data_IF_975670010532
#
_entry.id   IF_975670010532
#
_cell.length_a   1.000
_cell.length_b   1.000
_cell.length_c   1.000
_cell.angle_alpha   90.00
_cell.angle_beta   90.00
_cell.angle_gamma   90.00
#
_symmetry.space_group_name_H-M   'P 1'
#
loop_
_entity.id
_entity.type
_entity.pdbx_description
1 polymer ?
#
# COMPACT_ATOMS: atom_id res chain seq x y z
N UNK A 1 -17.04 5.14 -42.34
CA UNK A 1 -18.00 5.88 -41.97
C UNK A 1 -18.88 6.78 -42.66
N UNK A 2 -17.87 7.92 -42.93
CA UNK A 2 -18.76 8.69 -43.65
C UNK A 2 -19.08 8.66 -45.31
N UNK A 3 -18.24 7.94 -46.26
CA UNK A 3 -18.27 7.32 -47.46
C UNK A 3 -19.26 6.65 -47.40
N UNK A 4 -19.23 5.35 -46.88
CA UNK A 4 -20.42 4.13 -46.83
C UNK A 4 -21.74 5.25 -46.55
N UNK A 5 -21.49 5.90 -45.36
CA UNK A 5 -23.30 6.68 -45.37
C UNK A 5 -23.78 7.59 -46.36
N UNK A 6 -22.43 8.12 -47.38
CA UNK A 6 -22.63 9.15 -48.88
C UNK A 6 -22.87 7.88 -49.46
N UNK A 7 -22.45 7.09 -49.91
CA UNK A 7 -23.22 5.92 -50.43
C UNK A 7 -24.44 5.49 -50.48
N UNK A 8 -25.04 4.79 -49.15
CA UNK A 8 -26.51 4.82 -48.95
C UNK A 8 -27.17 5.68 -49.05
N UNK A 9 -26.59 6.82 -48.47
CA UNK A 9 -27.29 8.12 -49.02
C UNK A 9 -27.92 8.10 -49.93
N UNK A 10 -27.15 7.98 -50.91
CA UNK A 10 -27.45 8.27 -52.65
C UNK A 10 -27.79 7.13 -53.42
N UNK A 11 -27.91 5.86 -53.02
CA UNK A 11 -28.68 5.26 -53.22
C UNK A 11 -30.25 5.57 -53.39
N UNK A 12 -30.24 5.87 -51.45
CA UNK A 12 -31.80 6.03 -51.39
C UNK A 12 -32.15 6.97 -51.91
N UNK A 13 -31.49 8.33 -51.91
CA UNK A 13 -31.80 9.12 -52.60
C UNK A 13 -32.13 9.36 -54.16
N UNK A 14 -31.88 8.35 -54.56
CA UNK A 14 -31.96 8.16 -56.47
C UNK A 14 -32.92 6.85 -56.46
N UNK A 15 -33.41 5.93 -55.41
CA UNK A 15 -34.88 5.30 -55.19
C UNK A 15 -36.08 6.12 -54.24
N UNK A 16 -36.11 7.24 -53.64
CA UNK A 16 -36.61 7.41 -52.94
C UNK A 16 -36.31 8.99 -52.78
N UNK A 17 -36.79 9.75 -53.98
CA UNK A 17 -36.36 11.54 -53.81
C UNK A 17 -36.65 12.19 -53.18
N UNK A 18 -38.46 12.09 -53.03
CA UNK A 18 -38.99 12.41 -52.33
C UNK A 18 -38.80 12.19 -50.96
N UNK A 19 -38.41 11.11 -50.08
CA UNK A 19 -37.84 10.99 -48.78
C UNK A 19 -36.71 11.25 -48.19
N UNK A 20 -35.65 10.84 -49.10
CA UNK A 20 -34.78 11.50 -49.09
C UNK A 20 -34.06 12.80 -49.92
N UNK A 21 -34.46 13.77 -49.45
CA UNK A 21 -33.94 14.98 -49.80
C UNK A 21 -32.86 15.97 -49.90
N UNK A 22 -32.03 15.14 -48.81
CA UNK A 22 -30.82 15.62 -48.38
C UNK A 22 -29.55 14.65 -48.11
N UNK A 23 -28.98 14.12 -49.40
CA UNK A 23 -27.76 12.81 -48.81
C UNK A 23 -26.51 13.28 -48.14
N UNK A 24 -26.70 14.31 -47.78
CA UNK A 24 -25.34 14.67 -47.04
C UNK A 24 -25.60 14.07 -45.40
N UNK A 25 -26.94 14.12 -45.22
CA UNK A 25 -26.96 13.80 -43.81
C UNK A 25 -26.91 12.14 -43.37
N UNK A 26 -26.49 11.51 -44.40
CA UNK A 26 -25.83 10.28 -44.11
C UNK A 26 -24.55 10.29 -43.96
N UNK A 27 -23.39 10.88 -44.18
CA UNK A 27 -22.60 10.98 -44.66
C UNK A 27 -22.38 11.46 -43.02
N UNK A 28 -22.78 12.53 -42.21
CA UNK A 28 -22.94 12.53 -41.15
C UNK A 28 -23.13 11.71 -39.86
N UNK A 29 -24.43 10.94 -40.43
CA UNK A 29 -24.57 10.06 -39.12
C UNK A 29 -23.81 8.97 -39.43
N UNK A 30 -23.46 8.27 -40.74
CA UNK A 30 -22.17 7.07 -41.15
C UNK A 30 -21.26 7.66 -40.24
N UNK A 31 -20.57 8.69 -40.47
CA UNK A 31 -18.97 8.61 -39.80
C UNK A 31 -19.70 8.47 -38.03
N UNK A 32 -20.93 9.26 -37.70
CA UNK A 32 -20.60 8.98 -35.92
C UNK A 32 -21.21 7.47 -36.00
N UNK A 33 -21.95 6.86 -36.54
CA UNK A 33 -21.82 5.70 -36.45
C UNK A 33 -20.98 4.44 -36.12
N UNK A 34 -19.72 5.32 -37.25
CA UNK A 34 -18.54 4.66 -37.15
C UNK A 34 -17.50 4.66 -36.04
N UNK A 35 -17.53 6.11 -36.08
CA UNK A 35 -16.46 6.21 -34.73
C UNK A 35 -17.16 5.68 -33.25
N UNK A 36 -18.41 5.68 -32.87
CA UNK A 36 -19.30 5.32 -32.10
C UNK A 36 -18.82 3.86 -31.77
N UNK A 37 -19.05 3.11 -32.71
CA UNK A 37 -19.02 1.72 -32.63
C UNK A 37 -17.17 1.40 -32.84
N UNK A 38 -16.22 1.52 -33.44
CA UNK A 38 -14.92 1.78 -33.00
C UNK A 38 -14.10 2.16 -32.08
N UNK A 39 -14.83 3.06 -30.78
CA UNK A 39 -14.67 3.50 -29.94
C UNK A 39 -15.80 3.50 -28.69
N UNK A 40 -16.71 2.74 -28.86
CA UNK A 40 -17.10 2.56 -27.66
C UNK A 40 -17.86 3.82 -27.34
N UNK A 41 -18.04 4.66 -27.44
CA UNK A 41 -18.47 6.17 -27.10
C UNK A 41 -19.54 6.63 -27.46
N UNK A 42 -20.87 6.09 -28.02
CA UNK A 42 -22.06 6.45 -27.98
C UNK A 42 -22.51 7.91 -28.14
N UNK A 43 -22.41 8.43 -27.04
CA UNK A 43 -22.99 9.23 -26.45
C UNK A 43 -22.07 11.17 -26.96
N UNK A 44 -20.61 10.77 -26.21
CA UNK A 44 -20.00 11.81 -26.69
C UNK A 44 -19.58 11.90 -28.44
N UNK A 45 -19.84 10.71 -29.02
CA UNK A 45 -19.28 10.84 -30.53
C UNK A 45 -20.58 11.54 -31.08
N UNK A 46 -21.62 11.28 -30.64
CA UNK A 46 -22.52 12.18 -31.10
C UNK A 46 -23.19 13.75 -30.99
N UNK A 47 -22.75 13.92 -29.62
CA UNK A 47 -22.30 15.47 -29.00
C UNK A 47 -21.07 15.85 -30.20
N UNK A 48 -19.65 15.50 -30.29
CA UNK A 48 -18.66 16.08 -30.96
C UNK A 48 -19.13 16.04 -32.60
N UNK A 49 -20.30 14.77 -33.19
CA UNK A 49 -20.77 15.37 -34.76
C UNK A 49 -21.33 16.35 -34.65
N UNK A 50 -22.46 16.65 -33.90
CA UNK A 50 -23.61 17.56 -33.93
C UNK A 50 -22.90 18.54 -33.78
N UNK A 51 -22.06 18.96 -32.54
CA UNK A 51 -21.14 20.75 -32.76
C UNK A 51 -20.23 20.92 -33.51
N UNK A 52 -19.64 19.52 -34.24
CA UNK A 52 -18.96 19.98 -35.27
C UNK A 52 -19.27 20.26 -36.75
N UNK A 53 -20.37 19.88 -37.15
CA UNK A 53 -21.89 20.41 -37.80
C UNK A 53 -22.65 21.54 -37.43
N UNK A 54 -22.43 22.02 -36.78
CA UNK A 54 -23.21 23.00 -35.84
C UNK A 54 -24.69 22.68 -36.45
N UNK A 55 -24.92 21.44 -36.19
CA UNK A 55 -26.70 20.70 -36.42
C UNK A 55 -27.32 19.93 -35.43
N UNK A 56 -28.19 20.36 -34.79
CA UNK A 56 -28.97 19.41 -33.83
C UNK A 56 -30.03 18.53 -34.55
N UNK A 57 -30.23 18.60 -35.57
CA UNK A 57 -31.44 18.03 -36.22
C UNK A 57 -30.91 16.56 -36.57
N UNK A 58 -29.77 16.57 -36.64
CA UNK A 58 -29.24 14.75 -37.00
C UNK A 58 -29.34 13.99 -35.56
N UNK A 59 -29.34 14.95 -34.49
CA UNK A 59 -28.82 14.26 -33.02
C UNK A 59 -29.73 13.08 -32.70
N UNK A 60 -30.96 12.76 -33.08
CA UNK A 60 -32.20 11.63 -32.82
C UNK A 60 -31.84 10.79 -33.61
N UNK A 61 -31.51 10.79 -35.18
CA UNK A 61 -31.14 9.80 -35.62
C UNK A 61 -30.07 9.21 -35.31
N UNK A 62 -29.09 10.31 -35.37
CA UNK A 62 -27.59 9.49 -34.98
C UNK A 62 -27.35 9.03 -33.82
N UNK A 63 -28.44 9.18 -32.95
CA UNK A 63 -27.92 8.39 -31.52
C UNK A 63 -28.47 7.28 -31.47
N UNK A 64 -29.29 6.52 -32.48
CA UNK A 64 -30.20 5.40 -32.74
C UNK A 64 -28.90 4.78 -33.53
N UNK A 65 -28.37 5.21 -34.61
CA UNK A 65 -27.34 4.46 -35.05
C UNK A 65 -26.15 4.60 -34.41
N UNK A 66 -25.93 5.31 -33.53
CA UNK A 66 -24.79 5.63 -32.84
C UNK A 66 -24.60 4.31 -31.63
N UNK A 67 -26.06 4.12 -31.18
CA UNK A 67 -26.37 3.43 -30.00
C UNK A 67 -26.47 1.99 -30.56
N UNK A 68 -27.19 1.59 -31.94
CA UNK A 68 -27.34 -0.05 -32.25
C UNK A 68 -25.64 -0.05 -32.69
N UNK A 69 -25.06 0.74 -33.45
CA UNK A 69 -23.52 0.57 -33.53
C UNK A 69 -22.94 -0.24 -32.40
N UNK A 70 -23.07 0.57 -31.35
CA UNK A 70 -22.31 0.18 -30.06
C UNK A 70 -22.31 -0.92 -29.43
N UNK A 71 -24.01 -0.96 -29.79
CA UNK A 71 -24.47 -2.48 -29.24
C UNK A 71 -23.94 -3.77 -29.93
N UNK A 72 -23.99 -3.65 -31.22
CA UNK A 72 -23.59 -4.95 -32.21
C UNK A 72 -21.66 -4.89 -31.91
N UNK A 73 -21.32 -3.84 -31.74
CA UNK A 73 -19.78 -3.36 -32.36
C UNK A 73 -18.64 -3.62 -30.92
N UNK A 74 -19.73 -3.72 -29.59
CA UNK A 74 -18.86 -3.33 -28.35
C UNK A 74 -18.20 -4.57 -27.93
N UNK A 75 -17.66 -5.66 -28.63
CA UNK A 75 -16.06 -6.07 -28.24
C UNK A 75 -15.36 -5.97 -29.34
N UNK A 76 -15.21 -5.23 -30.09
CA UNK A 76 -14.64 -4.79 -31.43
C UNK A 76 -14.36 -3.05 -31.03
N UNK A 77 -12.69 -3.05 -30.60
CA UNK A 77 -12.41 -1.83 -30.62
C UNK A 77 -11.08 -1.67 -31.60
N UNK A 78 -10.58 -0.63 -31.79
CA UNK A 78 -9.36 -0.43 -32.48
C UNK A 78 -7.91 0.05 -31.59
N UNK A 79 -8.72 0.62 -30.21
CA UNK A 79 -8.30 0.52 -29.14
C UNK A 79 -7.36 -0.05 -28.04
N UNK A 80 -5.92 -0.55 -28.40
CA UNK A 80 -5.26 -1.91 -28.11
C UNK A 80 -5.30 -1.83 -26.31
N UNK A 81 -5.31 -0.37 -25.82
CA UNK A 81 -4.96 -0.40 -24.30
C UNK A 81 -6.43 0.03 -23.30
N UNK A 82 -7.61 0.11 -24.87
CA UNK A 82 -9.03 0.42 -24.27
C UNK A 82 -9.47 -1.02 -23.23
N UNK A 83 -9.88 -0.86 -21.66
CA UNK A 83 -10.22 -1.98 -20.89
C UNK A 83 -11.70 -2.12 -21.13
N UNK A 84 -12.13 -3.31 -20.46
CA UNK A 84 -13.47 -3.57 -20.60
C UNK A 84 -14.16 -2.80 -19.26
N UNK A 85 -13.49 -2.39 -18.56
CA UNK A 85 -14.22 -1.67 -17.31
C UNK A 85 -13.35 -0.06 -16.49
N UNK A 86 -13.69 0.40 -16.00
CA UNK A 86 -13.32 1.26 -15.29
C UNK A 86 -12.48 0.82 -13.87
N UNK A 87 -12.25 -0.47 -13.45
CA UNK A 87 -11.86 -1.01 -12.29
C UNK A 87 -10.80 -1.88 -12.77
N UNK A 88 -10.58 -2.24 -14.10
CA UNK A 88 -9.29 -2.85 -14.86
C UNK A 88 -8.85 -1.66 -15.17
N UNK A 89 -8.73 -0.32 -15.51
CA UNK A 89 -8.14 0.81 -15.77
C UNK A 89 -6.97 1.10 -14.66
N UNK A 90 -5.87 1.29 -14.61
CA UNK A 90 -4.98 1.32 -14.19
C UNK A 90 -4.89 3.03 -13.03
N UNK A 91 -5.50 3.99 -14.36
CA UNK A 91 -5.84 5.73 -13.99
C UNK A 91 -6.81 5.21 -12.67
N UNK A 92 -7.57 4.71 -12.65
CA UNK A 92 -9.06 4.71 -11.89
C UNK A 92 -8.52 3.67 -10.55
N UNK A 93 -7.19 3.21 -10.60
CA UNK A 93 -7.10 2.25 -8.88
C UNK A 93 -7.15 2.91 -7.79
N UNK A 94 -6.81 4.49 -7.87
CA UNK A 94 -7.36 5.21 -6.74
C UNK A 94 -8.83 5.49 -5.93
N UNK A 95 -9.45 5.96 -7.07
CA UNK A 95 -11.11 5.99 -7.16
C UNK A 95 -11.55 4.83 -5.92
N UNK A 96 -11.36 4.00 -6.59
CA UNK A 96 -11.81 2.89 -5.89
C UNK A 96 -11.25 2.18 -4.59
N UNK A 97 -10.21 2.38 -4.40
CA UNK A 97 -9.70 2.51 -2.92
C UNK A 97 -10.07 2.76 -1.45
N UNK A 98 -10.62 3.94 -1.68
CA UNK A 98 -11.35 4.11 -0.56
C UNK A 98 -12.54 3.43 -0.43
N UNK A 99 -13.71 3.51 -1.32
CA UNK A 99 -14.62 2.95 -1.63
C UNK A 99 -14.68 1.54 -1.08
N UNK A 100 -13.91 0.88 -1.71
CA UNK A 100 -14.11 -0.50 -1.30
C UNK A 100 -13.76 -0.85 0.16
N UNK A 101 -12.66 -0.48 0.39
CA UNK A 101 -12.17 -0.25 2.14
C UNK A 101 -13.53 0.13 2.85
N UNK A 102 -14.69 1.19 2.54
CA UNK A 102 -15.07 2.38 3.20
C UNK A 102 -16.60 1.19 3.06
N UNK A 103 -16.61 -0.02 2.09
CA UNK A 103 -17.82 -0.60 2.18
C UNK A 103 -17.36 -1.93 3.19
N UNK A 104 -16.03 -1.96 3.47
CA UNK A 104 -15.65 -3.66 4.37
C UNK A 104 -15.56 -3.20 5.65
N UNK A 105 -15.86 -4.01 6.37
CA UNK A 105 -15.74 -3.49 8.20
C UNK A 105 -14.80 -5.33 8.57
N UNK A 106 -14.34 -4.31 9.95
CA UNK A 106 -13.17 -4.96 10.69
C UNK A 106 -13.73 -6.53 10.91
N UNK A 107 -14.86 -7.07 11.07
CA UNK A 107 -15.65 -7.98 11.40
C UNK A 107 -15.24 -9.17 10.62
N UNK A 108 -15.01 -8.57 9.14
CA UNK A 108 -14.96 -9.44 7.90
C UNK A 108 -13.42 -10.24 7.84
N UNK A 109 -12.86 -9.79 8.52
CA UNK A 109 -11.27 -10.12 8.49
C UNK A 109 -11.37 -10.95 10.31
N UNK A 110 -12.32 -11.27 10.83
CA UNK A 110 -12.47 -12.01 12.05
C UNK A 110 -11.17 -13.34 11.89
N UNK A 111 -11.29 -14.58 11.07
CA UNK A 111 -10.32 -14.99 11.04
C UNK A 111 -8.88 -14.52 10.35
N UNK A 112 -8.63 -13.25 10.34
CA UNK A 112 -7.22 -13.15 10.02
C UNK A 112 -6.50 -12.06 11.49
N UNK A 113 -7.54 -12.36 12.33
CA UNK A 113 -6.98 -11.75 13.53
C UNK A 113 -5.79 -12.93 14.45
N UNK A 114 -5.41 -12.27 14.37
CA UNK A 114 -4.08 -12.94 15.28
C UNK A 114 -4.23 -12.82 16.89
N UNK A 115 -3.73 -13.80 17.66
CA UNK A 115 -3.72 -14.25 18.81
C UNK A 115 -2.68 -13.41 19.74
N UNK A 116 -2.89 -12.67 20.28
CA UNK A 116 -1.89 -11.57 20.97
C UNK A 116 -1.19 -12.51 21.99
N UNK A 117 0.27 -12.61 22.38
CA UNK A 117 0.94 -12.58 23.44
C UNK A 117 0.49 -11.55 24.65
N UNK A 118 -0.32 -11.48 25.45
CA UNK A 118 -0.49 -10.58 26.73
C UNK A 118 0.41 -10.58 27.78
N UNK A 119 0.25 -9.58 27.96
CA UNK A 119 1.57 -8.99 29.03
C UNK A 119 1.15 -8.94 30.33
N UNK A 120 1.14 -9.42 31.02
CA UNK A 120 0.73 -9.02 32.72
C UNK A 120 1.06 -7.55 33.51
N UNK A 121 0.45 -6.92 33.60
CA UNK A 121 0.37 -5.23 34.22
C UNK A 121 1.42 -5.30 35.02
N UNK A 122 1.64 -6.29 36.20
CA UNK A 122 2.66 -6.14 37.40
C UNK A 122 4.14 -7.33 36.95
N UNK A 123 4.08 -7.72 35.77
CA UNK A 123 5.29 -8.73 34.83
C UNK A 123 6.36 -7.42 35.07
N UNK A 124 7.80 -8.63 35.71
CA UNK A 124 9.02 -7.31 35.60
C UNK A 124 9.38 -7.15 34.06
N UNK A 125 10.03 -6.24 33.81
CA UNK A 125 10.58 -6.14 32.17
C UNK A 125 11.80 -7.17 32.15
N UNK A 126 12.65 -7.77 33.38
CA UNK A 126 13.39 -8.70 33.21
C UNK A 126 12.59 -10.02 33.00
N UNK A 127 11.31 -10.14 33.15
CA UNK A 127 10.30 -11.47 33.07
C UNK A 127 10.02 -11.37 31.70
N UNK A 128 9.98 -10.24 30.90
CA UNK A 128 9.14 -9.68 29.51
C UNK A 128 10.45 -9.94 28.90
N UNK A 129 11.54 -9.86 29.18
CA UNK A 129 12.91 -9.97 27.96
C UNK A 129 12.88 -11.50 27.46
N UNK A 130 12.80 -11.98 28.60
CA UNK A 130 12.32 -13.79 27.94
C UNK A 130 11.37 -14.11 27.37
N UNK A 131 10.36 -13.43 27.60
CA UNK A 131 9.06 -13.63 26.46
C UNK A 131 8.78 -13.11 25.35
N UNK A 132 9.97 -11.67 25.46
CA UNK A 132 10.28 -11.14 23.61
C UNK A 132 11.09 -12.23 22.90
N UNK A 133 12.13 -12.61 23.86
CA UNK A 133 13.25 -13.51 23.26
C UNK A 133 12.38 -14.75 22.26
N UNK A 134 11.30 -15.30 22.89
CA UNK A 134 10.62 -16.49 22.35
C UNK A 134 9.47 -15.89 21.50
N UNK A 135 9.63 -14.73 21.19
CA UNK A 135 8.27 -14.14 20.47
C UNK A 135 8.88 -13.24 19.25
N UNK A 136 7.60 -13.47 18.00
CA UNK A 136 8.70 -12.44 16.84
C UNK A 136 7.14 -11.15 16.91
N UNK A 137 6.89 -10.90 18.10
CA UNK A 137 5.38 -10.02 18.01
C UNK A 137 6.20 -8.66 18.17
N UNK A 138 5.78 -7.90 17.15
CA UNK A 138 6.34 -6.52 17.60
C UNK A 138 5.62 -5.67 18.15
N UNK A 139 4.23 -5.40 18.95
CA UNK A 139 3.53 -5.34 19.57
C UNK A 139 2.81 -5.87 20.61
N UNK A 140 2.77 -5.28 21.94
CA UNK A 140 2.43 -6.39 23.14
C UNK A 140 1.47 -5.57 23.80
N UNK A 141 -0.37 -5.97 23.83
CA UNK A 141 -0.94 -5.76 25.21
C UNK A 141 -0.45 -5.61 26.36
N UNK A 142 -0.68 -4.84 27.54
CA UNK A 142 -0.74 -4.89 28.53
C UNK A 142 -1.99 -4.93 29.46
N UNK A 143 -2.20 -6.21 30.19
CA UNK A 143 -3.55 -6.41 30.88
C UNK A 143 -3.42 -6.42 32.20
N UNK A 144 -4.92 -6.32 33.12
CA UNK A 144 -4.68 -6.55 34.42
C UNK A 144 -4.81 -7.77 34.84
N UNK A 145 -5.19 -8.03 35.87
CA UNK A 145 -5.31 -9.12 36.39
C UNK A 145 -6.94 -9.75 35.90
N UNK A 146 -7.90 -9.21 35.58
CA UNK A 146 -9.54 -9.45 35.04
C UNK A 146 -8.87 -9.68 33.47
N UNK A 147 -7.58 -9.77 33.28
CA UNK A 147 -7.27 -9.98 31.69
C UNK A 147 -7.96 -8.21 30.43
N UNK A 148 -8.14 -7.45 31.60
CA UNK A 148 -8.57 -6.17 30.58
C UNK A 148 -7.29 -5.52 30.39
N UNK A 149 -7.33 -4.89 28.90
CA UNK A 149 -6.18 -4.04 28.29
C UNK A 149 -5.63 -2.93 28.85
N UNK A 150 -5.24 -2.57 29.69
CA UNK A 150 -4.70 -1.42 30.01
C UNK A 150 -3.65 -0.57 29.16
N UNK A 151 -2.94 -1.07 28.49
CA UNK A 151 -2.17 -0.26 27.66
C UNK A 151 -1.31 -1.08 26.83
N UNK A 152 -0.55 -0.82 25.39
CA UNK A 152 -0.22 -1.57 24.65
C UNK A 152 1.51 -0.60 24.26
N UNK A 153 2.97 -1.76 24.26
CA UNK A 153 3.58 -1.12 23.78
C UNK A 153 4.29 -1.76 22.59
N UNK A 154 5.38 -1.25 21.62
CA UNK A 154 5.86 -2.04 21.11
C UNK A 154 7.54 -2.10 21.64
N UNK A 155 8.45 -2.75 20.66
CA UNK A 155 9.45 -3.17 21.04
C UNK A 155 10.52 -1.78 20.85
N UNK A 156 9.72 -0.54 20.14
CA UNK A 156 10.59 0.87 19.93
C UNK A 156 10.06 1.83 21.74
N UNK A 157 9.09 1.52 21.99
CA UNK A 157 9.00 1.68 23.34
C UNK A 157 9.54 1.73 24.58
N UNK A 158 10.24 0.23 24.36
CA UNK A 158 11.31 -0.45 25.49
C UNK A 158 12.58 -0.38 25.26
N UNK A 159 13.22 -0.01 23.87
CA UNK A 159 14.47 -0.19 23.48
C UNK A 159 15.72 0.02 24.26
N UNK A 160 15.45 1.36 25.36
CA UNK A 160 16.47 1.81 25.87
C UNK A 160 16.86 0.94 27.31
N UNK A 161 15.66 0.55 27.45
CA UNK A 161 15.69 0.12 28.73
C UNK A 161 16.17 -1.59 28.95
N UNK A 162 15.38 -1.83 27.30
CA UNK A 162 15.74 -3.34 27.05
C UNK A 162 16.72 -4.31 27.54
N UNK A 163 18.06 -3.18 27.35
CA UNK A 163 19.06 -3.93 27.55
C UNK A 163 20.25 -3.67 28.83
N UNK A 164 19.19 -2.72 29.90
CA UNK A 164 19.77 -2.54 31.15
C UNK A 164 19.75 -3.60 32.30
N UNK A 165 20.64 -4.06 32.36
CA UNK A 165 19.96 -5.14 33.49
C UNK A 165 19.81 -4.48 35.16
N UNK A 166 20.11 -3.15 35.37
CA UNK A 166 19.89 -2.88 36.66
C UNK A 166 18.15 -2.48 36.74
N UNK A 167 17.87 -1.79 35.91
CA UNK A 167 16.41 -1.69 35.83
C UNK A 167 15.26 -2.98 35.50
N UNK A 168 15.99 -4.16 35.19
CA UNK A 168 15.32 -4.98 34.89
C UNK A 168 14.38 -5.76 36.07
N UNK A 169 14.43 -5.50 37.22
CA UNK A 169 13.52 -6.15 38.30
C UNK A 169 12.63 -4.93 39.27
N UNK A 170 12.68 -3.81 38.75
CA UNK A 170 12.49 -2.27 39.31
C UNK A 170 11.36 -2.22 38.33
N UNK A 171 11.35 -2.21 37.04
CA UNK A 171 10.45 -1.41 36.08
C UNK A 171 9.41 -2.87 35.97
N UNK A 172 8.02 -2.49 35.93
CA UNK A 172 7.13 -3.19 35.43
C UNK A 172 6.40 -2.67 34.72
N UNK A 173 5.76 -3.53 33.48
CA UNK A 173 5.08 -3.72 32.19
C UNK A 173 3.96 -2.37 32.40
N UNK A 174 3.45 -1.96 33.31
CA UNK A 174 2.54 -0.97 33.37
C UNK A 174 3.10 0.28 33.29
N UNK A 175 4.27 0.39 33.91
CA UNK A 175 4.96 1.71 33.40
C UNK A 175 5.69 2.23 32.41
N UNK A 176 5.70 1.28 31.33
CA UNK A 176 6.20 1.30 30.33
C UNK A 176 5.07 1.52 29.49
N UNK A 177 3.80 0.70 29.34
CA UNK A 177 2.77 0.65 28.56
C UNK A 177 2.19 1.92 27.92
N UNK A 178 1.84 2.10 27.31
CA UNK A 178 0.82 3.31 26.62
C UNK A 178 0.13 3.39 26.69
N UNK A 179 -1.14 3.77 27.56
CA UNK A 179 -2.24 3.96 27.75
C UNK A 179 -3.54 4.81 26.69
N UNK A 180 -2.72 5.64 26.22
CA UNK A 180 -3.30 6.06 24.99
C UNK A 180 -3.57 5.31 23.71
N UNK A 181 -4.27 3.88 23.78
CA UNK A 181 -4.08 2.92 22.97
C UNK A 181 -4.95 3.10 21.69
N UNK A 182 -4.53 3.35 20.67
CA UNK A 182 -5.03 2.92 19.46
C UNK A 182 -5.42 1.42 19.19
N UNK A 183 -6.96 1.68 18.80
CA UNK A 183 -7.60 0.21 18.89
C UNK A 183 -9.13 0.85 17.76
N UNK A 184 -9.41 -0.45 17.15
CA UNK A 184 -10.40 -0.61 16.39
C UNK A 184 -11.69 -1.52 16.63
N UNK A 185 -13.12 -1.57 16.09
CA UNK A 185 -13.90 -2.38 16.64
C UNK A 185 -14.02 -3.17 15.38
N UNK A 186 -14.70 -4.40 15.83
CA UNK A 186 -15.40 -5.30 14.89
C UNK A 186 -16.49 -4.26 13.45
N UNK A 187 -17.35 -4.05 13.84
CA UNK A 187 -17.67 -2.83 13.10
C UNK A 187 -17.13 -1.57 12.72
N UNK A 188 -16.23 -1.22 12.60
CA UNK A 188 -15.76 -0.05 12.24
C UNK A 188 -14.87 -0.61 10.87
N UNK A 189 -15.03 0.28 9.68
CA UNK A 189 -14.57 0.28 8.28
C UNK A 189 -13.44 0.51 8.16
N UNK A 190 -12.91 -0.41 6.87
CA UNK A 190 -11.17 -0.63 7.10
C UNK A 190 -10.59 0.50 6.78
N UNK A 191 -11.67 1.30 5.74
CA UNK A 191 -11.01 3.15 4.91
C UNK A 191 -10.73 3.52 6.86
N UNK A 192 -10.94 4.13 7.81
CA UNK A 192 -10.52 4.41 8.89
C UNK A 192 -9.51 3.74 9.47
N UNK A 193 -9.59 2.58 9.73
CA UNK A 193 -8.19 1.44 10.31
C UNK A 193 -7.27 1.92 9.36
N UNK A 194 -6.92 1.78 7.95
CA UNK A 194 -6.05 2.46 7.10
C UNK A 194 -5.23 3.79 7.46
N UNK A 195 -6.51 4.36 7.90
CA UNK A 195 -5.86 6.09 8.26
C UNK A 195 -5.56 5.89 9.50
N UNK A 196 -6.16 5.01 10.85
CA UNK A 196 -5.21 5.42 11.57
C UNK A 196 -3.58 4.24 11.45
N UNK A 197 -4.01 3.51 11.08
CA UNK A 197 -2.57 2.72 10.71
C UNK A 197 -1.40 3.53 9.77
N UNK A 198 -1.73 4.44 9.17
CA UNK A 198 -1.09 5.13 8.06
C UNK A 198 -0.51 6.53 8.75
N UNK A 199 -1.47 7.22 9.50
CA UNK A 199 -1.11 8.37 10.13
C UNK A 199 -0.18 8.25 11.80
N UNK A 200 -0.43 6.94 12.49
CA UNK A 200 0.74 6.11 13.12
C UNK A 200 1.63 5.48 12.91
N UNK A 201 1.77 4.99 11.60
CA UNK A 201 2.16 4.63 10.65
C UNK A 201 2.83 2.96 11.90
N UNK A 202 1.35 2.17 11.99
CA UNK A 202 1.19 1.07 12.55
C UNK A 202 1.44 -0.05 11.99
N UNK A 203 1.78 -1.33 12.46
CA UNK A 203 1.79 -2.21 11.06
C UNK A 203 1.33 -3.21 12.11
N UNK A 204 0.26 -2.79 13.25
CA UNK A 204 -0.73 -3.85 13.54
C UNK A 204 -1.56 -2.93 14.45
N UNK A 205 -2.74 -3.22 15.13
CA UNK A 205 -4.12 -2.31 15.18
C UNK A 205 -4.45 -3.80 16.10
N UNK A 206 -5.04 -3.46 17.75
CA UNK A 206 -5.43 -3.88 18.47
C UNK A 206 -6.61 -3.82 18.08
N UNK A 207 -7.71 -5.23 17.63
CA UNK A 207 -9.26 -5.34 17.93
C UNK A 207 -9.91 -5.33 19.09
N UNK A 208 -10.68 -4.60 19.28
CA UNK A 208 -11.27 -4.63 20.73
C UNK A 208 -12.96 -4.65 20.73
N UNK A 209 -13.32 -5.02 21.92
CA UNK A 209 -15.23 -5.32 21.95
C UNK A 209 -16.13 -4.48 21.85
N UNK A 210 -16.96 -4.26 21.34
CA UNK A 210 -17.49 -3.05 20.94
C UNK A 210 -18.44 -2.39 21.85
N UNK A 211 -19.08 -3.65 23.25
CA UNK A 211 -19.22 -3.28 24.51
C UNK A 211 -18.35 -2.74 25.48
N UNK A 212 -16.93 -3.15 25.48
CA UNK A 212 -16.06 -2.61 26.12
C UNK A 212 -14.24 -3.22 25.35
N UNK A 213 -14.25 -1.84 25.08
CA UNK A 213 -12.76 -1.35 24.32
C UNK A 213 -11.65 -1.61 25.46
N UNK A 214 -11.73 -2.30 26.48
CA UNK A 214 -10.56 -2.90 27.07
C UNK A 214 -10.66 -4.45 26.85
N UNK A 215 -11.67 -5.27 26.56
CA UNK A 215 -11.80 -6.40 26.24
C UNK A 215 -11.00 -6.66 24.42
N UNK A 216 -9.36 -6.99 24.61
CA UNK A 216 -8.59 -7.47 23.50
C UNK A 216 -9.35 -8.52 22.66
N UNK A 217 -9.89 -8.41 21.34
CA UNK A 217 -10.30 -9.46 20.73
C UNK A 217 -9.51 -10.26 19.69
N UNK A 218 -8.68 -9.35 19.48
CA UNK A 218 -7.44 -9.38 18.46
C UNK A 218 -6.32 -8.96 18.53
N UNK A 219 -4.89 -8.88 17.39
CA UNK A 219 -4.90 -7.92 16.72
C UNK A 219 -5.06 -8.18 15.03
N UNK A 220 -5.36 -7.09 14.16
CA UNK A 220 -5.36 -6.83 12.77
C UNK A 220 -4.24 -6.77 12.21
N UNK A 221 -3.36 -6.73 11.66
CA UNK A 221 -2.44 -6.95 10.73
C UNK A 221 -2.97 -5.98 9.16
N UNK A 222 -2.31 -4.67 9.00
CA UNK A 222 -2.33 -4.04 8.12
C UNK A 222 -2.13 -4.58 6.67
N UNK A 223 -1.10 -5.87 6.69
CA UNK A 223 -0.98 -6.88 5.52
C UNK A 223 -1.85 -6.98 4.75
N UNK A 224 -2.90 -7.92 6.17
CA UNK A 224 -4.29 -8.67 6.44
C UNK A 224 -5.29 -7.82 5.33
N UNK A 225 -5.13 -6.31 6.10
CA UNK A 225 -6.37 -5.57 5.16
C UNK A 225 -5.94 -5.72 4.27
N UNK A 226 -4.51 -5.52 3.50
CA UNK A 226 -4.49 -5.09 1.66
C UNK A 226 -4.40 -6.42 1.17
N UNK A 227 -4.25 -7.67 1.97
CA UNK A 227 -4.46 -8.55 1.38
C UNK A 227 -6.40 -8.89 0.94
N UNK A 228 -6.84 -8.81 1.74
CA UNK A 228 -8.08 -8.82 1.65
C UNK A 228 -9.02 -7.86 0.36
N UNK A 229 -8.21 -6.49 0.41
CA UNK A 229 -8.67 -5.48 -0.39
C UNK A 229 -8.19 -6.33 -2.07
N UNK A 230 -7.30 -6.74 -1.72
CA UNK A 230 -6.83 -7.28 -3.21
C UNK A 230 -7.30 -8.34 -3.69
N UNK A 231 -7.99 -9.37 -2.62
CA UNK A 231 -8.90 -10.20 -3.03
C UNK A 231 -9.91 -9.63 -3.50
N UNK A 232 -10.37 -9.05 -2.77
CA UNK A 232 -12.09 -8.28 -2.99
C UNK A 232 -11.98 -7.67 -4.49
N UNK A 233 -10.71 -7.09 -4.73
CA UNK A 233 -10.66 -7.06 -5.89
C UNK A 233 -10.84 -7.87 -7.23
N UNK A 234 -10.81 -8.35 -7.03
CA UNK A 234 -9.93 -9.87 -8.23
C UNK A 234 -11.85 -10.53 -8.11
N UNK A 235 -12.61 -10.33 -7.01
CA UNK A 235 -14.10 -10.96 -6.78
C UNK A 235 -14.34 -9.99 -7.71
N UNK A 236 -14.78 -9.02 -7.55
CA UNK A 236 -15.48 -7.93 -8.38
C UNK A 236 -14.93 -7.89 -10.15
N UNK A 237 -13.43 -7.86 -9.97
CA UNK A 237 -13.22 -8.06 -11.29
C UNK A 237 -13.98 -9.14 -12.25
N UNK A 238 -13.81 -10.51 -11.55
CA UNK A 238 -14.39 -11.76 -11.85
C UNK A 238 -16.02 -12.00 -11.84
N UNK A 239 -16.71 -10.70 -11.66
CA UNK A 239 -17.80 -10.64 -12.32
C UNK A 239 -18.89 -11.37 -10.92
N UNK A 240 -18.31 -11.30 -9.76
CA UNK A 240 -19.43 -11.26 -8.66
C UNK A 240 -19.91 -10.23 -8.11
N UNK A 241 -20.63 -9.51 -8.52
CA UNK A 241 -20.67 -8.21 -8.21
C UNK A 241 -22.26 -8.24 -7.04
N UNK A 242 -22.00 -7.22 -5.93
CA UNK A 242 -22.67 -7.33 -5.07
C UNK A 242 -23.31 -5.90 -5.49
N UNK A 243 -24.92 -5.90 -4.90
CA UNK A 243 -25.35 -5.10 -5.86
C UNK A 243 -25.37 -3.37 -5.13
N UNK A 244 -24.90 -2.16 -6.71
CA UNK A 244 -24.73 -0.65 -6.11
C UNK A 244 -25.69 -0.13 -5.87
N UNK A 245 -26.35 -0.02 -4.54
CA UNK A 245 -26.73 1.41 -3.93
C UNK A 245 -25.92 2.20 -2.98
N UNK A 246 -25.90 3.37 -2.90
CA UNK A 246 -24.35 4.06 -1.88
C UNK A 246 -22.86 4.23 -2.34
N UNK A 247 -22.42 5.44 -3.46
CA UNK A 247 -21.14 6.04 -3.46
C UNK A 247 -21.35 7.11 -3.17
N UNK A 248 -20.67 7.53 -2.18
CA UNK A 248 -19.83 8.80 -1.60
C UNK A 248 -18.74 9.16 -3.02
N UNK A 249 -18.78 10.35 -2.76
CA UNK A 249 -18.05 11.46 -3.99
C UNK A 249 -16.59 11.32 -3.59
N UNK A 250 -15.61 10.99 -4.76
CA UNK A 250 -13.99 11.16 -5.09
C UNK A 250 -13.17 12.43 -4.14
N UNK A 251 -12.08 11.66 -4.14
CA UNK A 251 -10.63 12.56 -3.99
C UNK A 251 -10.00 11.98 -5.23
N UNK A 252 -9.16 13.12 -5.39
CA UNK A 252 -8.40 13.44 -7.20
C UNK A 252 -7.32 12.29 -7.07
N UNK A 253 -7.50 12.03 -8.70
CA UNK A 253 -6.45 10.77 -9.46
C UNK A 253 -4.83 11.30 -9.18
N UNK A 254 -4.73 12.38 -8.73
CA UNK A 254 -3.04 13.03 -9.11
C UNK A 254 -1.85 12.28 -8.28
N UNK A 255 -2.13 11.58 -7.45
CA UNK A 255 -1.53 10.95 -6.71
C UNK A 255 -0.36 9.69 -6.69
N UNK A 256 -0.69 8.85 -7.81
CA UNK A 256 -0.31 7.73 -8.07
C UNK A 256 0.84 7.45 -8.92
N UNK A 257 0.49 8.55 -9.96
CA UNK A 257 1.38 7.93 -11.08
C UNK A 257 2.95 8.95 -10.85
N UNK A 258 3.04 9.95 -10.21
CA UNK A 258 4.04 10.06 -9.35
C UNK A 258 5.12 9.13 -8.51
N UNK A 259 4.41 7.95 -8.13
CA UNK A 259 5.60 6.67 -7.55
C UNK A 259 6.05 5.96 -8.15
N UNK A 260 5.95 5.75 -9.36
CA UNK A 260 6.75 5.17 -10.41
C UNK A 260 8.81 5.97 -11.12
N UNK A 261 8.24 7.45 -10.70
CA UNK A 261 9.09 8.23 -11.37
C UNK A 261 10.06 8.38 -10.49
N UNK A 262 10.15 8.29 -8.94
CA UNK A 262 11.12 8.84 -8.06
C UNK A 262 12.39 7.32 -7.99
N UNK A 263 13.58 7.97 -8.05
CA UNK A 263 14.18 6.86 -8.12
C UNK A 263 14.72 7.17 -6.22
N UNK A 264 15.26 5.57 -5.79
CA UNK A 264 15.55 5.53 -4.58
C UNK A 264 16.57 6.83 -4.15
N UNK A 265 17.41 7.22 -5.27
CA UNK A 265 18.76 8.01 -4.68
C UNK A 265 18.44 9.10 -4.08
N UNK A 266 17.15 9.49 -4.75
CA UNK A 266 16.21 11.19 -4.25
C UNK A 266 15.72 10.73 -2.86
N UNK A 267 15.96 9.45 -2.44
CA UNK A 267 14.86 9.59 -1.20
C UNK A 267 15.59 8.98 0.07
N UNK A 268 16.58 7.68 -0.26
CA UNK A 268 17.89 7.30 0.71
C UNK A 268 18.14 7.89 1.37
N UNK A 269 18.46 7.95 2.60
CA UNK A 269 18.93 8.33 3.82
C UNK A 269 20.69 7.97 3.24
N UNK A 270 21.53 9.24 3.35
CA UNK A 270 22.93 8.86 2.86
C UNK A 270 23.65 9.02 4.09
N UNK A 271 23.40 9.56 5.06
CA UNK A 271 23.95 9.64 6.49
C UNK A 271 23.67 8.29 7.31
N UNK A 272 24.63 7.36 6.29
CA UNK A 272 25.00 5.90 7.01
C UNK A 272 25.30 5.70 8.41
N UNK A 273 24.53 4.84 9.46
CA UNK A 273 24.91 4.14 10.70
C UNK A 273 25.24 3.37 10.65
N UNK A 274 26.25 2.70 9.58
CA UNK A 274 26.47 1.59 9.75
C UNK A 274 27.77 0.82 10.66
N UNK A 275 27.53 -0.62 10.75
CA UNK A 275 28.52 -0.87 12.14
C UNK A 275 29.41 -2.36 11.29
N UNK A 276 31.02 -2.23 11.62
CA UNK A 276 31.68 -2.83 11.38
C UNK A 276 31.57 -4.41 11.62
N UNK A 277 32.05 -5.00 10.78
CA UNK A 277 32.30 -6.90 10.82
C UNK A 277 32.74 -7.00 12.70
N UNK A 278 33.46 -6.08 12.90
CA UNK A 278 34.82 -6.88 14.03
C UNK A 278 34.23 -5.67 15.26
N UNK A 279 33.49 -4.78 14.73
CA UNK A 279 32.71 -4.59 16.36
C UNK A 279 32.37 -5.54 17.41
N UNK A 280 32.50 -4.91 18.67
CA UNK A 280 32.31 -6.03 19.84
C UNK A 280 30.39 -5.65 19.73
N UNK A 281 30.06 -6.78 20.80
CA UNK A 281 28.58 -6.54 20.96
C UNK A 281 28.23 -5.10 22.36
N UNK A 282 29.21 -4.90 22.80
CA UNK A 282 28.97 -4.03 23.93
C UNK A 282 29.09 -2.60 23.56
N UNK A 283 29.66 -2.53 22.20
CA UNK A 283 30.20 -1.31 21.69
C UNK A 283 28.94 -0.99 21.12
N UNK A 284 28.20 -2.11 20.07
CA UNK A 284 26.92 -2.60 19.24
C UNK A 284 25.69 -2.11 19.89
N UNK A 285 25.82 -2.32 21.32
CA UNK A 285 25.04 -1.96 22.86
C UNK A 285 24.85 -0.55 22.78
N UNK A 286 25.79 0.07 23.30
CA UNK A 286 25.78 1.68 23.28
C UNK A 286 25.34 2.56 22.15
N UNK A 287 25.72 2.17 21.10
CA UNK A 287 24.99 2.81 19.95
C UNK A 287 23.63 2.39 19.45
N UNK A 288 23.50 1.34 19.45
CA UNK A 288 21.67 0.55 19.82
C UNK A 288 21.11 1.84 20.71
N UNK A 289 21.16 1.77 22.18
CA UNK A 289 21.07 2.98 23.08
C UNK A 289 21.15 4.15 22.71
N UNK A 290 22.15 4.92 22.07
CA UNK A 290 22.45 6.40 21.64
C UNK A 290 21.36 6.69 20.24
N UNK A 291 21.66 5.56 19.34
CA UNK A 291 21.18 6.01 17.82
C UNK A 291 19.89 5.72 17.43
N UNK A 292 19.23 5.10 18.47
CA UNK A 292 17.87 4.65 18.64
C UNK A 292 17.16 4.46 16.90
N UNK A 293 18.56 3.23 16.38
CA UNK A 293 17.89 2.61 14.74
C UNK A 293 18.02 0.80 15.07
N UNK A 294 16.95 0.43 14.48
CA UNK A 294 16.79 -0.88 14.96
C UNK A 294 17.06 -1.89 14.00
N UNK A 295 17.67 -1.14 12.76
CA UNK A 295 18.66 -2.37 12.18
C UNK A 295 20.21 -1.50 11.45
N UNK A 296 20.92 -2.16 11.41
CA UNK A 296 22.34 -2.05 10.66
C UNK A 296 22.98 -2.61 9.55
N UNK A 297 23.15 -1.86 9.00
CA UNK A 297 24.17 -2.79 7.63
C UNK A 297 25.37 -2.82 8.13
N UNK A 298 26.01 -4.15 7.95
CA UNK A 298 27.16 -4.28 8.60
C UNK A 298 28.36 -4.42 7.56
N UNK A 299 29.38 -3.95 8.01
CA UNK A 299 30.40 -3.51 6.72
C UNK A 299 31.80 -4.03 6.93
N UNK A 300 32.36 -4.55 6.19
CA UNK A 300 34.00 -5.24 5.82
C UNK A 300 34.58 -3.77 6.39
N UNK A 301 36.41 -3.79 6.52
CA UNK A 301 37.11 -2.72 7.16
C UNK A 301 36.88 -2.00 5.90
N UNK A 302 37.04 -2.13 4.15
CA UNK A 302 37.05 -1.07 3.08
C UNK A 302 35.44 -0.80 2.71
N UNK A 303 34.61 -0.64 4.09
CA UNK A 303 33.42 0.04 3.74
C UNK A 303 32.57 -0.86 2.75
N UNK A 304 32.50 -2.12 2.70
CA UNK A 304 31.79 -3.08 1.57
C UNK A 304 30.63 -3.85 2.51
N UNK A 305 29.55 -3.52 2.08
CA UNK A 305 28.44 -4.73 2.80
C UNK A 305 28.74 -5.84 3.03
N UNK A 306 28.66 -6.06 3.63
CA UNK A 306 28.66 -7.75 4.30
C UNK A 306 27.44 -8.27 4.98
N UNK A 307 26.61 -7.85 5.49
CA UNK A 307 25.66 -8.38 6.14
C UNK A 307 24.31 -7.25 6.57
N UNK A 308 23.17 -7.46 7.04
CA UNK A 308 22.67 -6.53 7.85
C UNK A 308 22.33 -7.27 9.35
N UNK A 309 21.94 -6.29 10.22
CA UNK A 309 22.39 -7.01 11.19
C UNK A 309 20.80 -5.91 12.35
N UNK A 310 19.80 -6.94 12.24
CA UNK A 310 18.40 -6.25 13.22
C UNK A 310 18.39 -6.18 15.16
N UNK A 311 18.07 -5.67 15.64
CA UNK A 311 17.65 -5.91 17.18
C UNK A 311 17.24 -7.77 17.67
N UNK A 312 16.49 -8.30 16.34
CA UNK A 312 15.88 -9.40 16.74
C UNK A 312 17.07 -10.77 16.56
N UNK A 313 17.93 -10.06 15.78
CA UNK A 313 19.45 -10.95 15.41
C UNK A 313 20.37 -10.62 17.03
N UNK A 314 19.94 -9.37 17.63
CA UNK A 314 20.96 -9.51 18.74
C UNK A 314 20.72 -10.49 19.91
N UNK A 315 19.66 -10.58 19.84
CA UNK A 315 18.91 -11.20 21.22
C UNK A 315 19.10 -12.70 21.28
N UNK A 316 19.71 -13.17 20.80
CA UNK A 316 20.27 -14.83 21.13
C UNK A 316 21.87 -14.20 21.89
N UNK A 317 22.59 -13.37 21.01
CA UNK A 317 23.34 -12.98 21.47
C UNK A 317 24.18 -12.42 22.36
N UNK A 318 23.32 -11.44 23.36
CA UNK A 318 23.30 -11.28 23.97
C UNK A 318 22.91 -12.23 25.29
N UNK A 319 22.51 -13.05 24.94
CA UNK A 319 21.63 -14.36 26.54
C UNK A 319 22.88 -15.25 26.92
N UNK A 320 24.18 -15.40 25.57
CA UNK A 320 25.47 -16.27 26.09
C UNK A 320 26.29 -16.15 27.00
N UNK A 321 26.50 -14.42 27.27
CA UNK A 321 27.16 -13.99 27.79
C UNK A 321 29.02 -13.96 27.19
N UNK A 322 28.78 -14.33 25.82
CA UNK A 322 29.81 -14.68 25.20
C UNK A 322 30.34 -12.83 24.56
N UNK A 323 31.19 -12.69 25.04
CA UNK A 323 31.85 -11.16 24.75
C UNK A 323 32.47 -11.29 23.94
N UNK A 324 33.01 -12.37 23.41
CA UNK A 324 34.26 -12.46 22.08
C UNK A 324 33.41 -12.84 20.79
N UNK A 325 31.88 -12.91 20.72
CA UNK A 325 31.41 -12.79 19.31
C UNK A 325 31.07 -11.23 18.64
N UNK A 326 31.73 -11.15 17.25
CA UNK A 326 31.40 -10.35 16.91
C UNK A 326 30.50 -9.50 15.77
N UNK A 327 30.24 -8.40 15.28
CA UNK A 327 28.65 -8.30 14.75
C UNK A 327 29.06 -9.56 13.84
N UNK A 328 29.78 -9.30 13.19
CA UNK A 328 30.08 -10.06 11.95
C UNK A 328 29.93 -11.30 11.87
N UNK A 329 29.61 -12.36 13.04
CA UNK A 329 28.92 -13.43 13.12
C UNK A 329 27.51 -13.44 13.86
N UNK A 330 27.02 -12.45 13.92
CA UNK A 330 25.61 -12.49 14.47
C UNK A 330 24.70 -12.14 13.22
N UNK A 331 25.73 -10.94 11.96
CA UNK A 331 25.06 -10.60 11.01
C UNK A 331 24.21 -11.35 9.94
N UNK A 332 22.85 -11.22 9.65
CA UNK A 332 22.36 -11.78 8.19
C UNK A 332 23.75 -11.53 7.09
N UNK A 333 23.47 -12.61 6.56
CA UNK A 333 24.53 -12.30 5.45
C UNK A 333 23.97 -12.58 4.15
N UNK A 334 22.49 -13.00 3.74
CA UNK A 334 21.95 -12.56 2.58
C UNK A 334 20.72 -11.22 2.69
N UNK A 335 21.41 -10.27 2.38
CA UNK A 335 21.28 -8.75 2.47
C UNK A 335 20.55 -9.37 1.33
N UNK A 336 18.64 -8.65 1.52
CA UNK A 336 18.34 -7.86 0.47
C UNK A 336 18.13 -6.24 0.17
N UNK A 337 19.06 -6.40 -1.16
CA UNK A 337 19.33 -4.81 -1.18
C UNK A 337 17.98 -4.18 -2.19
N UNK A 338 18.56 -2.61 -2.18
CA UNK A 338 17.75 -2.05 -3.72
C UNK A 338 19.11 -1.18 -4.02
N UNK A 339 19.26 -0.98 -5.70
CA UNK A 339 19.97 -0.05 -6.49
C UNK A 339 19.45 1.30 -5.82
N UNK A 340 20.28 2.43 -6.15
CA UNK A 340 19.98 3.57 -6.49
C UNK A 340 18.85 4.38 -7.42
N UNK A 341 19.52 3.38 -8.58
CA UNK A 341 17.90 3.31 -9.67
C UNK A 341 16.95 2.76 -9.39
N UNK A 342 16.88 1.66 -8.24
CA UNK A 342 15.49 1.30 -8.34
C UNK A 342 14.33 2.25 -7.77
N UNK A 343 13.00 2.22 -8.49
CA UNK A 343 11.96 2.98 -7.89
C UNK A 343 11.57 3.19 -6.70
N UNK A 344 11.19 4.09 -6.42
CA UNK A 344 10.40 3.92 -4.33
C UNK A 344 9.56 2.75 -4.12
N UNK A 345 8.76 2.40 -5.35
CA UNK A 345 7.34 1.87 -4.98
C UNK A 345 8.09 -0.02 -5.29
N UNK A 346 9.49 -0.44 -5.60
CA UNK A 346 10.07 -1.36 -5.79
C UNK A 346 10.59 -1.27 -4.49
N UNK A 347 11.53 -0.58 -3.82
CA UNK A 347 12.09 -0.46 -2.64
C UNK A 347 10.51 -0.73 -1.59
N UNK A 348 9.38 0.32 -1.51
CA UNK A 348 8.12 0.01 -0.85
C UNK A 348 7.68 -1.46 -1.14
N UNK A 349 7.57 -2.22 -2.20
CA UNK A 349 7.04 -3.29 -2.02
C UNK A 349 8.16 -4.54 -1.43
N UNK A 350 9.62 -4.12 -1.52
CA UNK A 350 10.61 -5.26 -0.43
C UNK A 350 10.64 -5.16 0.62
N UNK A 351 10.41 -3.91 1.08
CA UNK A 351 10.21 -3.58 2.40
C UNK A 351 9.10 -4.62 3.07
N UNK A 352 7.78 -4.40 2.58
CA UNK A 352 6.83 -4.85 3.06
C UNK A 352 6.21 -6.54 2.24
N UNK A 353 7.13 -7.13 1.69
CA UNK A 353 7.03 -8.40 1.76
C UNK A 353 7.51 -8.88 2.92
N UNK A 354 9.28 -8.59 2.67
CA UNK A 354 10.10 -9.17 4.04
C UNK A 354 9.67 -8.78 5.42
N UNK A 355 8.71 -7.59 5.51
CA UNK A 355 8.62 -7.02 6.72
C UNK A 355 10.42 -6.13 6.95
N UNK A 356 10.88 -5.75 6.20
CA UNK A 356 12.63 -5.19 6.62
C UNK A 356 11.93 -3.65 7.53
N UNK A 357 12.68 -3.33 8.30
CA UNK A 357 13.17 -2.41 8.85
C UNK A 357 13.56 -1.09 7.86
N UNK A 358 14.38 -1.40 7.50
CA UNK A 358 15.36 -0.67 6.52
C UNK A 358 15.93 -1.74 5.37
N UNK A 359 16.13 -1.43 3.99
CA UNK A 359 16.84 -2.13 3.12
C UNK A 359 18.41 -1.03 2.73
N UNK A 360 19.20 -1.88 2.68
CA UNK A 360 20.49 -1.16 2.16
C UNK A 360 20.68 -0.82 1.16
N UNK A 361 20.71 0.80 0.07
CA UNK A 361 21.02 0.85 -0.82
C UNK A 361 22.48 1.01 -1.28
N UNK A 362 22.76 0.08 -2.57
CA UNK A 362 24.10 -0.42 -2.96
C UNK A 362 23.84 0.14 -4.56
N UNK A 363 25.09 0.39 -5.08
CA UNK A 363 25.53 0.33 -6.12
C UNK A 363 25.25 -0.35 -7.31
N UNK A 364 24.78 0.03 -8.24
CA UNK A 364 23.64 -0.68 -9.34
C UNK A 364 25.11 -1.76 -10.20
N UNK A 365 26.53 -0.67 -10.17
CA UNK A 365 27.56 -1.78 -11.17
C UNK A 365 28.40 -2.44 -9.98
N UNK A 366 28.27 -2.26 -8.87
CA UNK A 366 28.79 -2.92 -7.57
C UNK A 366 27.85 -3.16 -6.38
N UNK A 367 27.48 -4.46 -6.22
CA UNK A 367 26.70 -4.73 -5.08
C UNK A 367 26.39 -5.09 -3.91
N UNK A 368 27.95 -4.77 -3.60
CA UNK A 368 28.33 -4.46 -2.38
C UNK A 368 28.85 -3.14 -1.93
N UNK A 369 28.54 -2.60 -2.64
CA UNK A 369 29.00 -0.78 -2.66
C UNK A 369 28.23 -0.28 -1.99
N UNK A 370 27.84 -0.12 -0.75
CA UNK A 370 27.23 0.96 0.37
C UNK A 370 26.94 2.27 0.28
N UNK A 371 25.60 2.83 -0.68
CA UNK A 371 25.66 3.87 -0.99
C UNK A 371 24.43 4.83 0.50
N UNK A 372 23.73 4.01 0.82
CA UNK A 372 22.80 4.13 1.58
C UNK A 372 21.47 3.63 2.64
N UNK A 373 21.09 3.80 3.18
CA UNK A 373 19.46 3.18 3.72
C UNK A 373 18.55 3.31 3.37
N UNK A 374 17.34 3.00 2.88
CA UNK A 374 15.93 3.09 2.65
C UNK A 374 14.94 2.35 3.39
N UNK A 375 14.15 3.34 4.23
CA UNK A 375 13.38 2.70 5.79
C UNK A 375 11.70 3.33 4.34
N UNK A 376 10.85 2.53 4.98
CA UNK A 376 9.07 2.92 5.11
C UNK A 376 9.04 4.55 5.52
N UNK A 377 9.57 5.04 6.21
CA UNK A 377 9.35 6.34 6.67
C UNK A 377 10.00 7.22 5.52
N UNK A 378 11.36 6.80 4.83
CA UNK A 378 11.83 8.08 3.86
C UNK A 378 11.10 8.00 2.79
N UNK A 379 10.48 6.73 2.32
CA UNK A 379 9.55 6.30 0.85
C UNK A 379 8.15 7.76 0.97
N UNK A 380 7.93 7.18 2.76
CA UNK A 380 6.24 7.89 2.38
C UNK A 380 7.05 10.13 2.63
N UNK A 381 8.18 9.91 3.05
CA UNK A 381 8.96 11.71 3.39
C UNK A 381 8.94 12.31 2.04
N UNK A 382 9.46 11.23 1.54
CA UNK A 382 9.84 11.68 -0.39
C UNK A 382 8.64 12.00 -0.93
N UNK A 383 7.70 10.85 -0.62
CA UNK A 383 6.47 11.03 -1.62
C UNK A 383 5.64 12.48 -1.07
N UNK A 384 5.61 12.98 0.38
CA UNK A 384 5.20 13.89 0.98
C UNK A 384 5.47 15.32 0.42
N UNK A 385 7.09 15.03 0.20
CA UNK A 385 7.97 16.37 -0.57
C UNK A 385 7.56 16.11 -2.06
N UNK A 386 7.15 15.61 -2.11
CA UNK A 386 6.74 15.53 -4.00
C UNK A 386 5.52 16.05 -4.11
N UNK A 387 4.44 15.63 -3.37
CA UNK A 387 2.98 16.25 -3.44
C UNK A 387 2.84 18.02 -2.97
N UNK A 388 4.04 18.42 -1.97
CA UNK A 388 3.47 19.36 -1.28
C UNK A 388 4.47 20.69 -2.27
N UNK A 389 5.02 20.03 -3.46
CA UNK A 389 5.81 20.69 -4.73
C UNK A 389 5.15 20.80 -5.70
N UNK A 390 3.93 20.52 -5.86
CA UNK A 390 2.63 20.60 -7.16
C UNK A 390 1.45 21.41 -6.22
#
# INVERSE_FOLDING_TARGET
GGALGGVVGRIFHNIWPTIVTHPGAFVVVGMAGFFSGVSNTPISTIIFVSEMTNSYHLLLPGLLVCSLTYMLSRKWTIYQNQVNSKIDSNAHRGDFFVDILAAMRVRELSSQFRKAQLIPEDMTLKKFRKVFSASDQHYFPVVNKENRMIGIFSINDIRGVLFDDEVGDLVRMKDVANTSIIFTTPSEDLNEVFKKCTIRNLQRIPVVSEEDHSVLVGMLDRREMIQYYNQRIEEIKAGKGISTEDSPQKPSEAHLADFRAIPVKDAMNRNLVAVHETTSLEELREMVYEMGVTSFPVTDTSGRLKGILSLSDCNWAFKKGDLKVTVGDIATKEVITVTDHDNLLAALARITAGDFAILPVVDKDDPVKLLGTISRKDVTTAFHTVLLKK
#
